data_IF_524040730168
#
_entry.id   IF_524040730168
#
_cell.length_a   1.000
_cell.length_b   1.000
_cell.length_c   1.000
_cell.angle_alpha   90.00
_cell.angle_beta   90.00
_cell.angle_gamma   90.00
#
_symmetry.space_group_name_H-M   'P 1'
#
loop_
_entity.id
_entity.type
_entity.pdbx_description
1 polymer ?
#
# COMPACT_ATOMS: atom_id res chain seq x y z
N UNK A 1 -28.87 -16.84 5.72
CA UNK A 1 -29.35 -15.52 5.65
C UNK A 1 -28.78 -15.37 4.64
N UNK A 2 -29.95 -14.65 3.35
CA UNK A 2 -30.09 -14.58 2.00
C UNK A 2 -28.52 -13.86 1.54
N UNK A 3 -28.00 -14.67 0.41
CA UNK A 3 -26.59 -14.22 -0.06
C UNK A 3 -26.91 -12.77 -0.62
N UNK A 4 -27.79 -12.55 -1.27
CA UNK A 4 -28.05 -10.63 -1.60
C UNK A 4 -28.06 -9.70 -0.63
N UNK A 5 -28.27 -10.28 0.95
CA UNK A 5 -28.21 -9.66 1.92
C UNK A 5 -26.92 -9.26 2.53
N UNK A 6 -26.01 -10.88 2.24
CA UNK A 6 -24.81 -10.57 2.80
C UNK A 6 -24.00 -9.61 1.51
N UNK A 7 -24.39 -9.30 0.33
CA UNK A 7 -23.54 -9.25 -1.13
C UNK A 7 -23.65 -7.47 -0.51
N UNK A 8 -25.16 -6.99 -0.50
CA UNK A 8 -25.42 -5.62 0.12
C UNK A 8 -24.87 -5.24 0.85
N UNK A 9 -24.54 -5.80 2.44
CA UNK A 9 -24.38 -5.37 3.13
C UNK A 9 -22.71 -5.25 3.18
N UNK A 10 -21.71 -6.16 1.77
CA UNK A 10 -20.64 -6.01 1.67
C UNK A 10 -20.02 -4.91 1.21
N UNK A 11 -20.71 -4.93 -0.20
CA UNK A 11 -20.63 -4.01 -1.14
C UNK A 11 -21.14 -2.04 -0.31
N UNK A 12 -22.06 -1.91 0.27
CA UNK A 12 -22.37 -0.47 1.25
C UNK A 12 -21.48 -0.65 1.96
N UNK A 13 -20.45 -1.31 2.64
CA UNK A 13 -19.39 -1.08 3.62
C UNK A 13 -18.25 -0.61 3.17
N UNK A 14 -17.68 -1.73 1.84
CA UNK A 14 -17.01 -0.95 0.82
C UNK A 14 -17.06 0.57 0.50
N UNK A 15 -18.64 0.55 -0.25
CA UNK A 15 -18.86 1.78 -0.98
C UNK A 15 -19.04 2.64 -0.02
N UNK A 16 -19.20 2.72 0.71
CA UNK A 16 -19.21 3.99 1.72
C UNK A 16 -17.89 3.96 2.58
N UNK A 17 -17.16 3.31 2.93
CA UNK A 17 -15.25 2.86 3.35
C UNK A 17 -14.36 3.68 1.89
N UNK A 18 -15.28 3.55 1.15
CA UNK A 18 -13.62 4.38 -0.05
C UNK A 18 -14.35 5.68 -0.65
N UNK A 19 -15.56 5.87 -0.29
CA UNK A 19 -16.28 7.48 -0.85
C UNK A 19 -15.85 8.18 0.21
N UNK A 20 -16.10 7.62 1.30
CA UNK A 20 -15.61 8.62 2.55
C UNK A 20 -14.03 9.16 2.73
N UNK A 21 -13.22 8.28 2.26
CA UNK A 21 -11.85 8.04 2.69
C UNK A 21 -11.27 9.15 1.09
N UNK A 22 -11.91 8.55 -0.04
CA UNK A 22 -11.47 9.78 -1.00
C UNK A 22 -12.34 10.99 -1.13
N UNK A 23 -13.59 11.48 -0.55
CA UNK A 23 -14.00 12.46 0.13
C UNK A 23 -13.30 13.35 1.06
N UNK A 24 -12.96 12.80 2.38
CA UNK A 24 -11.88 13.60 2.98
C UNK A 24 -10.67 13.60 2.36
N UNK A 25 -9.99 13.11 1.52
CA UNK A 25 -8.73 13.73 0.63
C UNK A 25 -9.23 15.02 -0.29
N UNK A 26 -9.89 14.67 -0.82
CA UNK A 26 -10.29 16.06 -1.59
C UNK A 26 -10.46 17.24 -0.83
N UNK A 27 -11.21 17.03 0.80
CA UNK A 27 -11.48 18.03 1.71
C UNK A 27 -10.14 18.57 2.24
N UNK A 28 -9.10 18.21 2.22
CA UNK A 28 -8.15 18.38 2.82
C UNK A 28 -7.03 19.19 1.54
N UNK A 29 -7.75 19.30 0.42
CA UNK A 29 -6.67 20.11 -0.79
C UNK A 29 -6.58 21.21 -0.64
N UNK A 30 -7.25 21.89 -0.23
CA UNK A 30 -7.23 23.42 0.10
C UNK A 30 -6.19 23.74 1.18
N UNK A 31 -6.54 22.62 2.62
CA UNK A 31 -5.20 22.99 3.34
C UNK A 31 -4.32 23.11 2.62
N UNK A 32 -4.06 21.84 1.96
CA UNK A 32 -2.73 21.74 1.31
C UNK A 32 -1.82 22.56 0.35
N UNK A 33 -2.66 23.22 -0.39
CA UNK A 33 -2.58 23.77 -1.60
C UNK A 33 -2.09 25.48 -0.75
N UNK A 34 -3.02 25.33 0.75
CA UNK A 34 -2.73 27.02 1.21
C UNK A 34 -1.39 27.36 2.20
N UNK A 35 -1.13 25.81 2.66
CA UNK A 35 0.00 25.66 3.57
C UNK A 35 1.30 24.85 2.92
N UNK A 36 1.13 24.38 1.90
CA UNK A 36 2.33 23.55 1.04
C UNK A 36 2.91 24.19 -0.02
N UNK A 37 4.13 24.71 -0.40
CA UNK A 37 4.53 24.68 -1.51
C UNK A 37 4.16 23.71 -2.79
N UNK A 38 3.62 24.08 -3.36
CA UNK A 38 3.59 23.33 -4.93
C UNK A 38 4.69 22.30 -5.15
N UNK A 39 6.04 23.13 -5.46
CA UNK A 39 7.19 21.95 -5.74
C UNK A 39 7.29 21.19 -4.60
N UNK A 40 7.02 21.02 -3.18
CA UNK A 40 7.43 19.97 -2.55
C UNK A 40 6.06 18.86 -2.27
N UNK A 41 5.07 19.55 -2.94
CA UNK A 41 4.08 18.71 -3.14
C UNK A 41 3.92 17.98 -4.30
N UNK A 42 4.86 18.17 -5.24
CA UNK A 42 5.32 17.46 -6.18
C UNK A 42 6.05 16.62 -6.25
N UNK A 43 7.27 16.93 -5.17
CA UNK A 43 8.02 15.80 -4.31
C UNK A 43 7.43 14.74 -3.82
N UNK A 44 6.50 15.11 -3.28
CA UNK A 44 5.49 13.90 -2.95
C UNK A 44 5.12 13.01 -3.62
N UNK A 45 4.44 13.74 -4.90
CA UNK A 45 3.66 13.42 -5.43
C UNK A 45 4.54 12.49 -6.01
N UNK A 46 5.89 12.37 -6.90
CA UNK A 46 6.67 11.83 -7.42
C UNK A 46 7.20 10.91 -6.44
N UNK A 47 7.68 10.50 -5.10
CA UNK A 47 8.28 9.56 -4.26
C UNK A 47 6.60 8.74 -4.14
N UNK A 48 5.47 8.97 -3.89
CA UNK A 48 4.65 8.09 -3.56
C UNK A 48 4.28 7.37 -5.01
N UNK A 49 4.55 8.32 -6.31
CA UNK A 49 4.31 7.20 -7.42
C UNK A 49 5.39 6.34 -7.58
N UNK A 50 7.04 6.51 -7.40
CA UNK A 50 7.60 5.18 -7.23
C UNK A 50 7.85 4.38 -6.11
N UNK A 51 7.39 4.69 -5.01
CA UNK A 51 6.74 3.65 -4.40
C UNK A 51 5.59 2.67 -4.37
N UNK A 52 4.77 3.34 -5.29
CA UNK A 52 3.62 2.22 -5.87
C UNK A 52 4.15 1.34 -7.26
N UNK A 53 5.20 1.77 -7.28
CA UNK A 53 5.55 1.07 -8.61
C UNK A 53 6.72 0.00 -8.59
N UNK A 54 7.57 0.74 -7.14
CA UNK A 54 8.85 -0.25 -7.12
C UNK A 54 8.12 -1.42 -6.36
N UNK A 55 7.35 -1.13 -4.98
CA UNK A 55 7.12 -2.16 -3.94
C UNK A 55 6.44 -3.25 -4.66
N UNK A 56 5.53 -2.81 -5.51
CA UNK A 56 4.93 -4.17 -5.97
C UNK A 56 6.14 -5.18 -6.48
N UNK A 57 7.52 -4.35 -7.41
CA UNK A 57 8.14 -5.18 -8.30
C UNK A 57 9.09 -6.09 -7.27
N UNK A 58 9.67 -5.32 -6.26
CA UNK A 58 10.16 -5.84 -4.97
C UNK A 58 9.93 -6.96 -4.36
N UNK A 59 9.08 -6.80 -4.01
CA UNK A 59 7.79 -7.50 -3.07
C UNK A 59 7.64 -8.55 -4.05
N UNK A 60 7.59 -8.81 -5.51
CA UNK A 60 7.11 -9.77 -6.04
C UNK A 60 5.44 -9.98 -6.29
N UNK A 61 5.23 -8.82 -5.59
CA UNK A 61 3.40 -8.90 -5.71
C UNK A 61 2.91 -9.94 -5.17
N UNK A 62 3.87 -10.67 -3.95
CA UNK A 62 3.53 -12.31 -3.33
C UNK A 62 2.50 -11.98 -2.54
N UNK A 63 1.75 -11.44 -2.64
CA UNK A 63 0.56 -11.17 -1.87
C UNK A 63 -0.65 -11.54 -2.66
N UNK A 64 -0.97 -11.00 -3.74
CA UNK A 64 -1.59 -11.84 -5.10
C UNK A 64 -1.98 -13.22 -4.99
N UNK A 65 -0.77 -13.79 -5.09
CA UNK A 65 -0.12 -15.12 -5.21
C UNK A 65 -0.87 -15.84 -3.43
N UNK A 66 -0.95 -14.92 -2.65
CA UNK A 66 -1.13 -15.61 -1.30
C UNK A 66 -2.55 -15.29 -1.28
N UNK A 67 -3.07 -14.39 -1.91
CA UNK A 67 -4.56 -14.36 -1.40
C UNK A 67 -5.39 -15.68 -2.77
N UNK A 68 -4.65 -15.88 -4.23
CA UNK A 68 -5.25 -16.59 -4.55
C UNK A 68 -5.32 -18.26 -3.91
N UNK A 69 -4.06 -18.14 -3.78
CA UNK A 69 -3.66 -20.05 -3.20
C UNK A 69 -4.04 -20.19 -1.72
N UNK A 70 -5.01 -19.07 -1.08
CA UNK A 70 -5.55 -19.62 -0.16
C UNK A 70 -7.07 -20.04 0.15
N UNK A 71 -7.16 -20.06 -0.88
CA UNK A 71 -9.06 -20.58 -1.73
C UNK A 71 -8.83 -21.35 -1.89
N UNK A 72 -7.66 -22.43 -2.25
CA UNK A 72 -7.58 -23.66 -2.71
C UNK A 72 -7.87 -24.30 -1.42
N UNK A 73 -7.69 -23.73 -0.46
CA UNK A 73 -7.49 -24.89 1.39
C UNK A 73 -8.93 -23.95 2.18
N UNK A 74 -9.22 -25.31 2.28
CA UNK A 74 -11.07 -24.49 3.31
C UNK A 74 -9.92 -24.94 5.10
N UNK A 75 -9.36 -25.91 5.56
CA UNK A 75 -8.87 -25.75 6.98
C UNK A 75 -8.21 -24.24 7.55
N UNK A 76 -8.33 -23.65 8.08
CA UNK A 76 -7.19 -22.42 8.32
C UNK A 76 -6.17 -22.90 8.63
N UNK A 77 -5.44 -23.99 9.26
CA UNK A 77 -4.55 -24.34 9.40
C UNK A 77 -3.77 -24.61 7.79
N UNK A 78 -3.99 -24.50 7.11
CA UNK A 78 -3.58 -24.62 5.30
C UNK A 78 -3.77 -23.57 5.06
N UNK A 79 -4.36 -22.66 4.72
CA UNK A 79 -4.21 -20.93 4.81
C UNK A 79 -3.11 -21.02 5.23
N UNK A 80 -2.71 -20.61 6.69
CA UNK A 80 -1.34 -20.26 7.61
C UNK A 80 -0.46 -21.03 6.83
N UNK A 81 -0.54 -21.85 6.08
CA UNK A 81 0.77 -22.57 5.12
C UNK A 81 1.09 -21.43 4.48
N UNK A 82 -0.09 -21.42 3.36
CA UNK A 82 0.20 -20.46 2.60
C UNK A 82 0.81 -19.14 2.76
N UNK A 83 0.07 -18.21 3.87
CA UNK A 83 0.64 -17.47 4.52
C UNK A 83 1.76 -17.06 5.14
N UNK A 84 2.27 -18.39 5.68
CA UNK A 84 3.61 -18.58 6.20
C UNK A 84 4.60 -17.90 5.19
N UNK A 85 4.21 -19.47 4.11
CA UNK A 85 5.19 -19.12 2.56
C UNK A 85 5.38 -17.56 2.17
N UNK A 86 4.13 -16.87 2.20
CA UNK A 86 4.02 -15.70 1.78
C UNK A 86 4.65 -14.66 2.59
N UNK A 87 4.61 -15.00 3.99
CA UNK A 87 5.52 -14.22 5.10
C UNK A 87 6.72 -14.15 4.91
N UNK A 88 7.78 -15.72 4.75
CA UNK A 88 8.51 -15.89 3.89
C UNK A 88 9.17 -14.92 2.77
N UNK A 89 7.91 -14.83 1.60
CA UNK A 89 8.66 -14.03 0.39
C UNK A 89 8.80 -12.33 0.73
N UNK A 90 8.00 -12.13 1.61
CA UNK A 90 7.81 -10.56 2.16
C UNK A 90 8.85 -10.60 2.86
N UNK A 91 9.36 -10.96 4.07
CA UNK A 91 10.78 -11.01 4.29
C UNK A 91 12.53 -11.02 3.38
N UNK A 92 12.08 -11.61 1.97
CA UNK A 92 13.32 -11.63 1.05
C UNK A 92 13.13 -10.39 0.44
N UNK A 93 11.61 -10.20 0.19
CA UNK A 93 11.47 -8.44 -0.55
C UNK A 93 12.03 -7.67 0.62
N UNK A 94 11.57 -7.88 1.50
CA UNK A 94 12.32 -6.36 2.91
C UNK A 94 13.99 -6.53 2.76
N UNK A 95 14.55 -7.45 2.61
CA UNK A 95 16.19 -7.60 2.43
C UNK A 95 16.23 -6.82 1.21
N UNK A 96 15.83 -7.53 0.09
CA UNK A 96 16.05 -6.65 -0.95
C UNK A 96 15.77 -5.39 -0.84
N UNK A 97 14.60 -4.52 -0.83
CA UNK A 97 14.11 -3.30 -0.46
C UNK A 97 14.92 -2.77 0.23
N UNK A 98 15.18 -2.80 1.21
CA UNK A 98 16.58 -2.37 2.17
C UNK A 98 17.92 -2.11 1.64
N UNK A 99 18.53 -3.45 0.73
CA UNK A 99 19.76 -3.20 -0.20
C UNK A 99 19.65 -2.15 -1.51
N UNK A 100 18.72 -2.62 -2.28
CA UNK A 100 18.23 -1.53 -3.34
C UNK A 100 18.02 0.11 -2.70
N UNK A 101 17.09 0.25 -1.82
CA UNK A 101 17.07 1.37 -1.34
C UNK A 101 18.42 2.16 -1.12
N UNK A 102 19.41 1.65 -0.28
CA UNK A 102 20.26 2.09 0.33
C UNK A 102 21.53 2.41 -0.70
N UNK A 103 21.63 1.19 -1.48
CA UNK A 103 22.33 1.51 -2.88
C UNK A 103 21.75 2.23 -3.93
N UNK A 104 20.63 2.80 -4.15
CA UNK A 104 20.62 3.47 -4.93
C UNK A 104 20.32 4.85 -4.64
N UNK A 105 20.59 5.53 -3.21
CA UNK A 105 20.72 6.42 -2.34
C UNK A 105 21.76 6.96 -2.20
N UNK A 106 23.05 5.95 -2.05
CA UNK A 106 24.49 6.16 -1.97
C UNK A 106 24.89 6.31 -3.26
N UNK A 107 24.21 5.66 -4.23
CA UNK A 107 25.05 5.45 -5.46
C UNK A 107 24.33 6.90 -6.38
N UNK A 108 23.64 7.44 -6.29
CA UNK A 108 23.08 8.33 -7.08
C UNK A 108 23.72 9.71 -6.92
N UNK A 109 24.57 10.37 -5.49
CA UNK A 109 24.88 11.56 -5.18
C UNK A 109 23.67 12.86 -4.96
N UNK A 110 22.46 12.16 -5.01
CA UNK A 110 21.36 12.93 -4.88
C UNK A 110 21.34 12.66 -3.38
N UNK A 111 21.23 14.02 -3.26
CA UNK A 111 19.98 14.13 -1.44
C UNK A 111 18.86 13.69 -2.20
N UNK A 112 18.29 12.93 -1.08
CA UNK A 112 16.73 12.52 -0.99
C UNK A 112 16.31 12.58 0.34
N UNK A 113 15.90 14.51 0.37
CA UNK A 113 15.10 15.05 1.31
C UNK A 113 14.29 13.41 1.75
N UNK A 114 13.81 13.84 3.02
CA UNK A 114 12.62 12.47 3.65
C UNK A 114 13.17 11.59 3.63
N UNK A 115 14.47 10.90 3.00
CA UNK A 115 14.63 9.83 2.93
C UNK A 115 13.95 8.31 3.76
N UNK A 116 14.62 8.40 5.51
CA UNK A 116 13.95 7.47 5.98
C UNK A 116 12.41 7.37 6.21
N UNK A 117 11.87 8.76 5.96
CA UNK A 117 9.85 8.85 6.30
C UNK A 117 9.27 7.96 4.80
N UNK A 118 10.24 8.04 3.70
CA UNK A 118 10.14 7.83 2.46
C UNK A 118 10.55 5.66 2.52
N UNK A 119 11.78 5.64 3.23
CA UNK A 119 12.13 4.27 3.46
C UNK A 119 10.80 3.35 4.02
N UNK A 120 10.46 4.45 5.67
CA UNK A 120 9.85 3.74 6.72
C UNK A 120 8.10 3.08 5.41
N UNK A 121 7.76 4.42 4.81
CA UNK A 121 6.94 4.57 4.11
C UNK A 121 6.63 3.54 3.50
N UNK A 122 7.48 3.35 2.85
CA UNK A 122 7.51 1.86 1.31
C UNK A 122 7.66 0.79 1.45
N UNK A 123 7.91 -0.20 3.38
CA UNK A 123 7.98 -0.67 4.01
C UNK A 123 6.77 -1.23 4.36
N UNK A 124 5.82 0.06 5.26
CA UNK A 124 4.62 -0.40 5.66
C UNK A 124 3.68 -0.44 4.56
N UNK A 125 3.56 0.29 3.58
CA UNK A 125 2.82 -0.14 1.97
C UNK A 125 3.09 -1.43 1.67
N UNK A 126 4.64 -1.89 1.94
CA UNK A 126 4.18 -3.48 1.47
C UNK A 126 3.69 -4.45 2.26
N UNK A 127 3.99 -4.18 3.84
CA UNK A 127 3.22 -4.85 5.00
C UNK A 127 1.55 -4.61 4.67
N UNK A 128 0.99 -3.59 4.54
CA UNK A 128 -0.21 -3.13 4.75
C UNK A 128 -1.17 -3.66 3.41
N UNK A 129 -0.27 -3.76 2.25
CA UNK A 129 -1.28 -4.37 1.26
C UNK A 129 -0.97 -6.08 1.75
N UNK A 130 -0.19 -6.68 2.13
CA UNK A 130 0.18 -7.93 2.92
C UNK A 130 -1.03 -8.51 4.15
N UNK A 131 -1.30 -7.61 4.82
CA UNK A 131 -1.82 -7.63 5.42
C UNK A 131 -3.37 -7.83 5.43
N UNK A 132 -3.90 -7.27 4.49
CA UNK A 132 -4.91 -6.34 3.75
C UNK A 132 -5.29 -7.60 2.77
N UNK A 133 -4.44 -8.13 2.42
CA UNK A 133 -4.57 -9.57 1.29
C UNK A 133 -5.15 -10.46 2.13
N UNK A 134 -4.64 -11.19 3.60
CA UNK A 134 -4.73 -11.70 4.71
C UNK A 134 -5.82 -11.92 4.84
N UNK A 135 -6.99 -10.20 5.02
CA UNK A 135 -7.90 -10.12 5.96
C UNK A 135 -8.97 -10.53 5.13
N UNK A 136 -8.76 -10.32 3.46
CA UNK A 136 -9.77 -10.84 2.59
C UNK A 136 -9.46 -12.33 2.13
N UNK A 137 -8.57 -12.90 2.58
CA UNK A 137 -8.16 -14.60 2.47
C UNK A 137 -9.22 -15.21 3.31
N UNK A 138 -8.96 -14.61 4.87
CA UNK A 138 -10.20 -15.02 5.60
C UNK A 138 -11.76 -14.49 5.97
N UNK A 139 -12.19 -13.91 4.72
CA UNK A 139 -13.29 -13.36 4.41
C UNK A 139 -13.43 -12.27 5.46
N UNK A 140 -12.23 -11.61 5.55
CA UNK A 140 -12.67 -10.68 7.25
C UNK A 140 -12.98 -9.25 6.27
N UNK A 141 -13.98 -9.05 5.39
CA UNK A 141 -13.90 -7.82 4.83
C UNK A 141 -14.53 -6.30 5.62
N UNK A 142 -15.48 -6.97 6.09
CA UNK A 142 -15.89 -6.09 7.36
C UNK A 142 -14.69 -5.31 8.01
N UNK A 143 -13.57 -6.50 8.72
CA UNK A 143 -12.75 -5.80 9.60
C UNK A 143 -11.07 -4.81 8.51
N UNK A 144 -11.36 -5.39 7.25
CA UNK A 144 -10.22 -4.83 6.72
C UNK A 144 -11.40 -3.16 6.32
N UNK A 145 -12.27 -3.51 5.91
CA UNK A 145 -13.16 -1.87 5.54
C UNK A 145 -13.05 -0.47 7.18
N UNK A 146 -13.00 -1.48 8.29
CA UNK A 146 -12.88 -0.71 9.64
C UNK A 146 -11.75 0.18 9.48
N UNK A 147 -10.82 -1.31 9.66
CA UNK A 147 -9.32 -0.85 9.46
C UNK A 147 -8.78 0.14 8.82
N UNK A 148 -9.32 0.06 7.56
CA UNK A 148 -8.64 1.17 6.19
C UNK A 148 -9.67 2.44 6.53
N UNK A 149 -10.53 2.71 7.31
CA UNK A 149 -11.61 3.62 7.14
C UNK A 149 -10.81 4.24 8.45
N UNK A 150 -10.52 3.35 9.17
CA UNK A 150 -9.72 4.03 11.00
C UNK A 150 -8.33 4.63 10.67
N UNK A 151 -7.35 3.83 9.67
CA UNK A 151 -5.98 4.10 8.85
C UNK A 151 -6.66 5.65 8.03
N UNK A 152 -7.34 5.63 7.36
CA UNK A 152 -7.72 7.33 6.80
C UNK A 152 -8.48 8.49 7.42
N UNK A 153 -9.09 8.06 8.80
CA UNK A 153 -9.29 8.98 9.77
C UNK A 153 -7.83 9.63 10.49
N UNK A 154 -7.55 8.67 10.99
CA UNK A 154 -5.79 9.11 11.61
C UNK A 154 -4.81 9.71 10.98
N UNK A 155 -4.76 9.35 9.46
CA UNK A 155 -3.75 10.17 8.36
C UNK A 155 -4.61 11.92 8.29
N UNK A 156 -5.97 11.66 8.62
CA UNK A 156 -6.57 12.96 8.06
C UNK A 156 -6.43 13.88 9.16
N UNK A 157 -6.32 13.28 10.66
CA UNK A 157 -6.44 13.86 11.74
C UNK A 157 -4.83 14.23 11.96
N UNK A 158 -4.02 13.55 12.11
CA UNK A 158 -2.75 13.67 11.80
C UNK A 158 -2.41 14.98 10.84
N UNK A 159 -2.78 14.37 9.35
CA UNK A 159 -1.94 15.67 8.53
C UNK A 159 -2.80 17.24 8.66
N UNK A 160 -4.01 17.42 9.32
CA UNK A 160 -4.56 18.75 9.79
C UNK A 160 -3.48 19.08 10.88
N UNK A 161 -3.37 18.10 12.04
CA UNK A 161 -3.01 18.89 13.31
C UNK A 161 -1.51 18.73 12.85
N UNK A 162 -0.66 18.28 12.62
CA UNK A 162 0.97 18.59 12.35
C UNK A 162 0.58 19.87 11.25
N UNK A 163 0.54 19.85 10.13
CA UNK A 163 0.02 20.85 9.00
C UNK A 163 -0.42 22.30 9.50
N UNK A 164 -1.38 22.58 10.52
CA UNK A 164 -1.91 23.38 10.63
C UNK A 164 -1.36 24.07 12.30
N UNK A 165 -1.12 23.53 13.40
CA UNK A 165 -0.74 23.61 14.81
C UNK A 165 0.60 23.73 14.71
N UNK A 166 1.07 22.46 14.02
CA UNK A 166 2.82 22.42 13.92
C UNK A 166 3.88 22.89 13.33
N UNK A 167 2.67 23.48 12.24
CA UNK A 167 3.25 24.67 11.05
C UNK A 167 4.67 23.63 9.88
N UNK A 168 4.48 22.04 10.11
CA UNK A 168 5.01 21.14 9.53
C UNK A 168 4.65 21.26 8.35
N UNK A 169 5.72 21.06 6.59
CA UNK A 169 5.57 20.59 5.62
C UNK A 169 5.53 19.29 5.53
N UNK A 170 5.44 19.23 4.29
CA UNK A 170 5.40 17.78 3.28
C UNK A 170 6.03 16.26 4.38
N UNK A 171 6.29 16.33 5.19
CA UNK A 171 6.93 15.16 5.79
C UNK A 171 5.80 15.20 6.98
N UNK A 172 4.91 16.12 7.49
CA UNK A 172 3.08 15.83 7.78
C UNK A 172 2.56 14.40 7.14
N UNK A 173 2.88 14.46 5.25
CA UNK A 173 1.78 13.26 4.83
C UNK A 173 2.42 12.23 5.12
N UNK A 174 3.99 12.11 5.06
CA UNK A 174 4.56 10.40 5.33
C UNK A 174 4.22 10.17 6.92
N UNK A 175 4.44 11.58 8.02
CA UNK A 175 4.56 10.97 9.11
C UNK A 175 2.92 10.17 9.18
N UNK A 176 1.87 11.09 8.93
CA UNK A 176 0.44 10.74 8.92
C UNK A 176 0.11 9.20 8.65
N UNK A 177 0.64 9.20 7.24
CA UNK A 177 0.65 7.62 6.49
C UNK A 177 1.17 6.66 7.52
N UNK A 178 2.39 7.00 7.90
CA UNK A 178 3.39 6.00 8.84
C UNK A 178 2.29 5.06 10.21
N UNK A 179 2.25 6.28 10.21
CA UNK A 179 1.34 5.98 12.40
C UNK A 179 0.09 5.63 12.01
N UNK A 180 -0.97 6.26 10.79
CA UNK A 180 -2.44 5.53 10.31
C UNK A 180 -1.91 3.81 9.97
N UNK A 181 -1.03 4.27 9.56
CA UNK A 181 -0.90 2.15 8.81
C UNK A 181 -0.55 1.53 9.97
N UNK A 182 0.69 2.27 10.47
CA UNK A 182 1.08 1.25 11.96
C UNK A 182 0.03 0.85 12.85
N UNK A 183 -0.76 1.69 12.83
CA UNK A 183 -2.11 1.30 13.64
C UNK A 183 -3.22 0.60 13.04
N UNK A 184 -3.14 0.83 11.79
CA UNK A 184 -3.98 -0.19 11.07
C UNK A 184 -3.49 -1.65 11.22
N UNK A 185 -2.03 -1.76 11.09
CA UNK A 185 -1.28 -3.25 11.04
C UNK A 185 -1.06 -3.74 12.36
N UNK A 186 -1.41 -3.03 13.51
CA UNK A 186 -1.11 -3.23 14.97
C UNK A 186 -3.05 -4.17 15.08
N UNK A 187 -4.07 -3.54 14.72
CA UNK A 187 -5.52 -4.23 14.51
C UNK A 187 -5.63 -5.56 13.65
N UNK A 188 -5.24 -5.43 12.78
CA UNK A 188 -5.22 -6.75 11.86
C UNK A 188 -4.31 -7.76 12.33
N UNK A 189 -3.03 -7.23 12.97
CA UNK A 189 -2.23 -8.57 13.59
C UNK A 189 -2.80 -9.20 14.93
N UNK A 190 -3.51 -8.10 15.72
CA UNK A 190 -4.26 -8.73 17.27
C UNK A 190 -5.30 -9.45 16.28
N UNK A 191 -6.36 -9.42 14.89
CA UNK A 191 -7.63 -9.97 14.79
C UNK A 191 -7.20 -11.45 13.84
N UNK A 192 -5.80 -11.20 12.96
CA UNK A 192 -5.66 -12.16 12.13
C UNK A 192 -4.88 -13.32 12.93
N UNK A 193 -3.76 -12.84 14.03
CA UNK A 193 -2.78 -13.48 14.33
C UNK A 193 -1.49 -14.49 13.51
N UNK A 194 -1.10 -13.23 12.79
CA UNK A 194 -0.24 -13.96 11.43
C UNK A 194 0.78 -13.93 11.78
N UNK A 195 1.62 -13.51 12.98
CA UNK A 195 2.68 -13.97 13.67
C UNK A 195 3.03 -15.21 14.28
N UNK A 196 1.64 -15.10 15.19
CA UNK A 196 1.44 -16.35 16.17
C UNK A 196 1.26 -17.74 15.37
N UNK A 197 0.48 -17.66 14.77
CA UNK A 197 0.28 -18.82 13.49
C UNK A 197 1.51 -18.77 12.31
N UNK A 198 2.46 -18.06 12.17
CA UNK A 198 3.90 -18.30 11.73
C UNK A 198 4.70 -19.71 12.00
N UNK A 199 4.74 -20.13 10.80
CA UNK A 199 5.47 -21.48 11.52
C UNK A 199 6.78 -21.64 10.46
N UNK A 200 8.11 -21.89 10.91
CA UNK A 200 8.98 -22.16 10.28
C UNK A 200 8.83 -23.69 9.50
N UNK A 201 8.67 -24.43 10.05
CA UNK A 201 8.56 -25.72 9.92
C UNK A 201 7.75 -26.26 8.24
N UNK A 202 6.50 -25.27 8.08
CA UNK A 202 5.76 -25.71 7.26
C UNK A 202 5.93 -25.06 5.58
N UNK A 203 7.54 -23.93 5.73
CA UNK A 203 7.70 -23.66 4.57
C UNK A 203 7.85 -24.00 3.82
N UNK A 204 8.15 -24.07 2.04
CA UNK A 204 8.42 -25.20 1.66
C UNK A 204 8.93 -23.80 0.00
N UNK A 205 9.92 -24.57 -0.30
CA UNK A 205 10.55 -23.61 -1.33
C UNK A 205 10.08 -23.42 -2.57
N UNK A 206 9.38 -25.14 -2.75
CA UNK A 206 7.81 -25.62 -4.29
C UNK A 206 7.00 -24.48 -3.70
N UNK A 207 5.78 -24.13 -2.50
CA UNK A 207 4.57 -23.17 -2.21
C UNK A 207 5.10 -21.94 -2.97
N UNK A 208 6.50 -21.33 -2.74
CA UNK A 208 6.94 -19.93 -2.28
C UNK A 208 7.00 -19.54 -3.98
N UNK A 209 7.50 -20.82 -4.61
CA UNK A 209 8.06 -20.78 -6.29
C UNK A 209 6.85 -20.36 -6.81
N UNK A 210 5.59 -21.35 -6.68
CA UNK A 210 4.42 -21.28 -7.29
C UNK A 210 3.73 -19.85 -6.71
N UNK A 211 3.35 -19.39 -5.53
CA UNK A 211 3.58 -17.74 -5.38
C UNK A 211 3.81 -17.09 -6.13
N UNK A 212 5.13 -16.99 -6.31
CA UNK A 212 6.04 -15.91 -6.77
C UNK A 212 5.69 -16.05 -8.48
N UNK A 213 5.65 -17.44 -9.05
CA UNK A 213 5.20 -17.50 -10.66
C UNK A 213 4.02 -17.31 -10.78
N UNK A 214 3.05 -17.12 -9.79
CA UNK A 214 1.95 -16.65 -10.46
C UNK A 214 1.27 -15.19 -10.41
N UNK A 215 2.35 -14.68 -9.25
CA UNK A 215 2.30 -13.32 -8.94
C UNK A 215 3.15 -12.29 -9.97
N UNK A 216 3.82 -12.54 -10.60
CA UNK A 216 5.19 -11.87 -12.27
C UNK A 216 4.41 -11.45 -12.88
N UNK A 217 3.15 -12.16 -13.55
CA UNK A 217 2.61 -11.38 -14.70
C UNK A 217 2.06 -10.30 -14.13
N UNK A 218 1.41 -10.37 -13.01
CA UNK A 218 0.67 -9.13 -11.92
C UNK A 218 1.71 -8.03 -11.87
N UNK A 219 2.80 -8.13 -11.69
CA UNK A 219 4.08 -7.13 -11.45
C UNK A 219 4.15 -6.55 -12.67
N UNK A 220 4.05 -7.33 -13.98
CA UNK A 220 3.96 -6.66 -15.48
C UNK A 220 2.93 -5.82 -15.54
N UNK A 221 1.81 -6.11 -15.08
CA UNK A 221 0.29 -5.67 -15.17
C UNK A 221 0.94 -3.91 -14.39
N UNK A 222 0.91 -3.98 -13.32
CA UNK A 222 1.46 -3.20 -12.44
C UNK A 222 2.58 -2.23 -13.18
N UNK A 223 3.16 -2.40 -13.86
CA UNK A 223 4.25 -1.86 -14.44
C UNK A 223 3.53 -0.98 -15.85
N UNK A 224 3.07 -2.35 -16.55
CA UNK A 224 2.08 -1.31 -17.70
C UNK A 224 1.71 -0.21 -17.21
N UNK A 225 0.29 -0.41 -16.26
CA UNK A 225 -0.77 0.80 -15.71
C UNK A 225 0.17 2.24 -15.24
N UNK A 226 1.53 1.87 -14.69
CA UNK A 226 2.18 3.20 -14.32
C UNK A 226 3.20 3.49 -15.30
N UNK A 227 3.25 2.45 -15.98
CA UNK A 227 3.84 3.34 -18.12
C UNK A 227 2.81 4.26 -18.34
N UNK A 228 1.77 3.91 -18.96
CA UNK A 228 0.66 4.13 -19.57
C UNK A 228 0.22 5.35 -18.95
N UNK A 229 -0.14 5.24 -17.44
CA UNK A 229 -0.63 7.09 -16.94
C UNK A 229 0.73 7.70 -17.29
N UNK A 230 2.17 7.59 -16.89
CA UNK A 230 3.31 8.59 -17.11
C UNK A 230 3.51 8.56 -18.79
N UNK A 231 3.17 7.91 -19.87
CA UNK A 231 3.22 8.07 -21.14
C UNK A 231 1.87 9.22 -21.59
N UNK A 232 0.62 8.63 -20.91
CA UNK A 232 -0.33 10.03 -21.12
C UNK A 232 -0.12 11.17 -20.69
N UNK A 233 0.87 11.70 -19.54
CA UNK A 233 0.96 12.82 -19.15
C UNK A 233 1.94 13.60 -20.23
N UNK A 234 3.37 12.59 -20.67
CA UNK A 234 4.02 13.21 -22.03
C UNK A 234 3.24 13.37 -22.74
N UNK A 235 2.65 12.48 -23.43
CA UNK A 235 2.57 12.93 -24.58
C UNK A 235 1.18 13.60 -24.39
N UNK A 236 0.49 14.24 -23.69
CA UNK A 236 -0.20 15.57 -23.60
C UNK A 236 0.59 16.98 -23.10
N UNK A 237 1.92 16.61 -22.23
CA UNK A 237 2.32 17.72 -22.45
C UNK A 237 3.38 17.70 -23.43
N UNK A 238 3.65 17.63 -24.63
CA UNK A 238 4.36 17.15 -25.63
C UNK A 238 3.41 17.64 -26.88
N UNK A 239 2.57 17.52 -26.89
CA UNK A 239 1.20 17.37 -28.07
C UNK A 239 0.70 18.62 -27.98
N UNK A 240 0.17 18.70 -26.60
CA UNK A 240 -1.14 19.70 -26.06
C UNK A 240 -0.77 20.83 -25.42
N UNK A 241 1.17 20.56 -24.18
CA UNK A 241 1.40 21.46 -24.24
C UNK A 241 0.84 21.29 -22.73
N UNK A 242 1.98 21.75 -21.62
CA UNK A 242 1.65 21.89 -19.85
C UNK A 242 0.88 22.13 -19.25
N UNK A 243 -0.17 22.98 -19.98
CA UNK A 243 -1.35 24.10 -19.61
C UNK A 243 -2.72 22.71 -19.47
N UNK A 244 -2.41 21.82 -20.69
CA UNK A 244 -3.28 20.69 -20.87
C UNK A 244 -3.04 19.49 -19.94
N UNK A 245 -1.74 19.42 -19.85
CA UNK A 245 -1.56 18.42 -18.71
C UNK A 245 -1.77 18.92 -17.08
N UNK A 246 -1.71 20.00 -17.29
CA UNK A 246 -2.34 20.29 -15.82
C UNK A 246 -4.18 19.96 -15.53
N UNK A 247 -4.66 20.36 -16.46
CA UNK A 247 -6.29 19.90 -16.75
C UNK A 247 -6.59 18.23 -16.33
N UNK A 248 -5.33 17.46 -16.70
CA UNK A 248 -5.92 16.07 -16.89
C UNK A 248 -5.32 15.53 -15.61
#
# INVERSE_FOLDING_TARGET
>A
MNYIKRFIKTSGVFFIGNTLTKLISFFLLPLYTFKIAPESYGYYDLTISLINLLIPIIFFQAWDGVFRFTFEYEKKSEKYMVISNGITIQFFGLLLYIISFFVLTNSLKYDIDYKYLIFIYGILYAFQYFYNCVARSFSKNALLVVTGLLNSIISIVLNVTLISIYDMGIEALYISYIIGTLIQLLILEKRLMIINNFKISIISFRLMKELVVFALPLCVVTLSYWLLSGLTRLAISNELGIYENGLY
#
